data_IF_867520937796
#
_entry.id   IF_867520937796
#
_cell.length_a   1.000
_cell.length_b   1.000
_cell.length_c   1.000
_cell.angle_alpha   90.00
_cell.angle_beta   90.00
_cell.angle_gamma   90.00
#
_symmetry.space_group_name_H-M   'P 1'
#
loop_
_entity.id
_entity.type
_entity.pdbx_description
1 polymer ?
#
# COMPACT_ATOMS: atom_id res chain seq x y z
N UNK A 1 21.43 11.31 -33.14
CA UNK A 1 20.63 9.79 -32.91
C UNK A 1 19.23 9.92 -32.16
N UNK A 2 18.05 9.97 -31.93
CA UNK A 2 17.23 10.45 -31.50
C UNK A 2 16.62 8.87 -30.70
N UNK A 3 16.24 8.85 -29.70
CA UNK A 3 15.47 7.87 -29.22
C UNK A 3 14.40 8.66 -28.79
N UNK A 4 13.06 7.30 -29.18
CA UNK A 4 11.77 7.80 -28.80
C UNK A 4 11.26 6.54 -28.09
N UNK A 5 10.70 6.80 -26.66
CA UNK A 5 10.34 5.73 -25.60
C UNK A 5 8.68 5.47 -25.36
N UNK A 6 8.16 4.56 -25.76
CA UNK A 6 7.10 4.05 -25.72
C UNK A 6 6.66 3.52 -24.28
N UNK A 7 5.41 3.50 -23.97
CA UNK A 7 4.74 2.90 -22.87
C UNK A 7 3.33 2.25 -23.43
N UNK A 8 3.05 1.21 -23.11
CA UNK A 8 1.81 0.62 -23.51
C UNK A 8 1.23 -0.13 -22.22
N UNK A 9 0.27 0.43 -22.06
CA UNK A 9 -0.77 -0.39 -21.30
C UNK A 9 -1.38 -1.11 -22.05
N UNK A 10 -1.05 -2.35 -21.16
CA UNK A 10 -1.79 -3.91 -21.68
C UNK A 10 -3.45 -4.28 -21.52
N UNK A 11 -3.75 -4.91 -21.99
CA UNK A 11 -5.57 -5.04 -21.93
C UNK A 11 -5.51 -5.93 -20.31
N UNK A 12 -4.47 -6.94 -20.90
CA UNK A 12 -4.21 -7.92 -19.53
C UNK A 12 -3.54 -7.48 -18.96
N UNK A 13 -3.44 -7.74 -17.62
CA UNK A 13 -1.95 -7.55 -16.50
C UNK A 13 -1.13 -6.44 -16.75
N UNK A 14 -0.44 -6.09 -15.81
CA UNK A 14 0.93 -5.30 -16.21
C UNK A 14 1.92 -4.88 -17.13
N UNK A 15 2.20 -5.91 -17.22
CA UNK A 15 3.36 -6.18 -18.59
C UNK A 15 3.22 -6.39 -19.57
N UNK A 16 3.52 -6.26 -20.51
CA UNK A 16 3.92 -6.44 -22.08
C UNK A 16 5.03 -7.67 -22.02
N UNK A 17 4.40 -9.13 -22.58
CA UNK A 17 5.51 -10.08 -23.03
C UNK A 17 6.22 -9.51 -24.04
N UNK A 18 7.59 -9.90 -24.04
CA UNK A 18 8.73 -9.33 -24.33
C UNK A 18 8.84 -10.07 -26.05
N UNK A 19 7.86 -11.20 -26.55
CA UNK A 19 7.89 -11.27 -27.81
C UNK A 19 6.46 -10.36 -28.21
N UNK A 20 5.79 -10.29 -27.68
CA UNK A 20 5.36 -8.52 -28.56
C UNK A 20 5.76 -7.10 -28.69
N UNK A 21 6.56 -7.03 -27.53
CA UNK A 21 7.49 -5.61 -27.81
C UNK A 21 8.36 -6.16 -28.89
N UNK A 22 9.13 -7.05 -29.33
CA UNK A 22 10.07 -7.22 -30.46
C UNK A 22 9.06 -6.88 -31.41
N UNK A 23 8.24 -7.63 -31.23
CA UNK A 23 7.16 -7.69 -32.95
C UNK A 23 6.88 -6.60 -32.70
N UNK A 24 6.15 -5.65 -31.92
CA UNK A 24 5.66 -4.16 -32.19
C UNK A 24 6.88 -3.37 -32.64
N UNK A 25 8.59 -3.68 -31.81
CA UNK A 25 9.51 -2.96 -32.11
C UNK A 25 10.13 -3.02 -33.71
N UNK A 26 9.86 -4.43 -34.24
CA UNK A 26 9.93 -4.56 -35.47
C UNK A 26 9.37 -3.84 -36.68
N UNK A 27 8.24 -3.64 -36.39
CA UNK A 27 7.00 -3.54 -36.89
C UNK A 27 7.59 -1.61 -37.10
N UNK A 28 7.57 -1.23 -35.80
CA UNK A 28 8.31 0.39 -35.88
C UNK A 28 9.30 0.60 -36.40
N UNK A 29 10.06 -0.38 -36.83
CA UNK A 29 11.39 0.22 -37.59
C UNK A 29 10.83 0.35 -38.97
N UNK A 30 10.00 0.15 -39.56
CA UNK A 30 9.64 -0.20 -41.15
C UNK A 30 9.15 1.41 -41.21
N UNK A 31 8.80 1.75 -40.35
CA UNK A 31 7.72 3.23 -40.18
C UNK A 31 8.67 4.28 -39.82
N UNK A 32 9.91 4.07 -39.35
CA UNK A 32 11.05 4.94 -38.43
C UNK A 32 11.60 5.68 -39.35
N UNK A 33 11.86 7.02 -39.54
CA UNK A 33 13.08 7.86 -40.17
C UNK A 33 14.22 7.29 -39.57
N UNK A 34 15.44 7.33 -40.58
CA UNK A 34 16.60 7.28 -40.23
C UNK A 34 17.20 7.81 -39.80
N UNK A 35 17.76 7.48 -38.41
CA UNK A 35 18.71 8.19 -37.05
C UNK A 35 17.44 7.96 -35.80
N UNK A 36 15.81 7.65 -36.22
CA UNK A 36 15.65 7.46 -34.96
C UNK A 36 14.96 5.93 -34.33
N UNK A 37 15.58 5.52 -33.08
CA UNK A 37 15.17 4.03 -32.58
C UNK A 37 14.24 4.08 -31.22
N UNK A 38 13.43 3.30 -31.87
CA UNK A 38 11.94 3.16 -30.73
C UNK A 38 12.30 2.12 -29.86
N UNK A 39 12.08 2.15 -28.45
CA UNK A 39 11.82 1.57 -27.15
C UNK A 39 11.24 1.29 -26.71
N UNK A 40 10.66 0.52 -26.62
CA UNK A 40 9.63 0.29 -25.78
C UNK A 40 9.33 -0.17 -23.94
N UNK A 41 9.40 0.57 -23.11
CA UNK A 41 9.45 0.55 -21.81
C UNK A 41 7.90 -0.10 -21.36
N UNK A 42 7.96 -1.04 -20.15
CA UNK A 42 7.25 -1.46 -19.41
C UNK A 42 6.64 -0.01 -18.40
N UNK A 43 5.69 -0.07 -18.32
CA UNK A 43 4.64 0.75 -17.88
C UNK A 43 4.54 0.93 -16.20
N UNK A 44 5.19 2.01 -16.16
CA UNK A 44 5.18 2.13 -14.31
C UNK A 44 3.76 2.20 -13.82
N UNK A 45 3.61 1.55 -12.98
CA UNK A 45 2.03 1.94 -12.03
C UNK A 45 2.32 2.50 -10.95
N UNK A 46 1.29 3.54 -10.65
CA UNK A 46 1.23 3.71 -8.90
C UNK A 46 -0.08 2.80 -9.06
N UNK A 47 -0.44 2.16 -7.86
CA UNK A 47 -1.37 1.18 -7.27
C UNK A 47 -2.26 2.71 -6.49
N UNK A 48 -3.23 2.60 -5.91
CA UNK A 48 -4.27 2.98 -5.22
C UNK A 48 -4.93 1.86 -4.41
N UNK A 49 -5.05 1.45 -3.61
CA UNK A 49 -5.66 0.83 -2.82
C UNK A 49 -6.63 1.06 -1.69
N UNK A 50 -7.51 1.04 -1.90
CA UNK A 50 -8.94 1.41 -0.64
C UNK A 50 -9.33 0.68 0.64
N UNK A 51 -9.28 0.91 1.70
CA UNK A 51 -9.81 0.00 2.58
C UNK A 51 -11.16 1.00 2.91
N UNK A 52 -12.09 0.26 3.14
CA UNK A 52 -13.43 0.93 3.00
C UNK A 52 -14.84 0.25 4.20
N UNK A 53 -14.49 1.38 5.15
CA UNK A 53 -15.88 0.75 5.96
C UNK A 53 -17.01 1.22 5.81
N UNK A 54 -17.55 0.46 4.98
CA UNK A 54 -19.45 0.82 4.62
C UNK A 54 -20.52 1.14 5.87
N UNK A 55 -21.17 1.75 6.37
CA UNK A 55 -21.59 1.37 7.29
C UNK A 55 -23.17 1.50 6.95
N UNK A 56 -23.89 0.94 6.72
CA UNK A 56 -24.97 0.27 6.47
C UNK A 56 -26.27 0.20 7.23
N UNK A 57 -27.48 0.77 7.36
CA UNK A 57 -28.56 0.74 7.83
C UNK A 57 -29.39 -0.79 8.13
N UNK A 58 -29.26 -1.24 8.82
CA UNK A 58 -29.97 -3.44 8.49
C UNK A 58 -31.08 -3.10 8.35
N UNK A 59 -31.85 -2.15 8.78
CA UNK A 59 -33.47 -2.35 8.36
C UNK A 59 -33.79 -2.12 7.18
N UNK A 60 -32.95 -1.36 6.34
CA UNK A 60 -32.80 -1.22 4.72
C UNK A 60 -32.55 -2.27 3.98
N UNK A 61 -31.61 -3.21 4.16
CA UNK A 61 -30.85 -4.09 3.54
C UNK A 61 -31.30 -5.09 4.03
N UNK A 62 -31.57 -6.59 3.17
CA UNK A 62 -32.32 -7.96 3.32
C UNK A 62 -30.71 -8.26 3.91
N UNK A 63 -29.51 -7.80 3.22
CA UNK A 63 -28.55 -9.05 3.26
C UNK A 63 -26.86 -8.12 3.15
N UNK A 64 -25.54 -8.20 4.19
CA UNK A 64 -25.22 -6.96 3.92
C UNK A 64 -24.00 -7.84 2.91
N UNK A 65 -23.99 -8.67 2.08
CA UNK A 65 -23.26 -9.25 1.49
C UNK A 65 -23.79 -9.15 -0.32
N UNK A 66 -24.95 -8.65 -0.21
CA UNK A 66 -25.78 -8.00 -1.36
C UNK A 66 -25.59 -6.69 -1.52
N UNK A 67 -25.71 -5.82 -0.25
CA UNK A 67 -25.08 -4.62 -0.81
C UNK A 67 -23.75 -4.35 -0.92
N UNK A 68 -22.64 -5.25 -0.46
CA UNK A 68 -21.28 -5.65 -0.35
C UNK A 68 -21.12 -5.67 -1.73
N UNK A 69 -21.78 -6.33 -2.74
CA UNK A 69 -21.80 -6.79 -3.86
C UNK A 69 -21.63 -5.53 -5.13
N UNK A 70 -22.47 -4.95 -4.44
CA UNK A 70 -22.65 -3.51 -5.21
C UNK A 70 -22.07 -2.95 -5.37
N UNK A 71 -21.69 -2.35 -3.74
CA UNK A 71 -20.34 -1.19 -3.66
C UNK A 71 -19.43 -1.79 -4.66
N UNK A 72 -18.85 -2.98 -4.77
CA UNK A 72 -17.62 -3.93 -5.59
C UNK A 72 -18.04 -3.60 -6.99
N UNK A 73 -19.17 -3.71 -7.23
CA UNK A 73 -19.68 -3.44 -8.84
C UNK A 73 -19.21 -2.13 -8.73
N UNK A 74 -19.29 -1.19 -8.31
CA UNK A 74 -19.26 0.23 -8.77
C UNK A 74 -18.31 1.28 -8.86
N UNK A 75 -17.59 0.33 -7.44
CA UNK A 75 -15.65 0.38 -7.71
C UNK A 75 -15.41 0.14 -8.62
N UNK A 76 -15.55 -1.28 -9.07
CA UNK A 76 -14.89 -1.77 -10.59
C UNK A 76 -15.53 -0.87 -11.64
N UNK A 77 -16.59 -0.13 -11.93
CA UNK A 77 -16.97 0.63 -12.79
C UNK A 77 -16.40 2.13 -12.72
N UNK A 78 -15.78 2.49 -11.56
CA UNK A 78 -15.37 3.92 -11.38
C UNK A 78 -14.02 3.60 -12.04
N UNK A 79 -13.23 2.45 -11.21
CA UNK A 79 -11.82 2.24 -12.02
C UNK A 79 -11.61 1.72 -13.29
N UNK A 80 -12.66 1.34 -13.98
CA UNK A 80 -12.95 1.12 -15.72
C UNK A 80 -13.06 2.25 -16.38
N UNK A 81 -13.54 3.37 -15.73
CA UNK A 81 -14.12 5.00 -16.17
C UNK A 81 -12.79 5.84 -17.27
N UNK A 82 -13.36 6.06 -18.07
CA UNK A 82 -12.66 6.84 -18.66
C UNK A 82 -11.87 8.68 -17.80
N UNK A 83 -12.74 8.25 -17.06
CA UNK A 83 -11.57 9.49 -15.83
C UNK A 83 -10.52 8.84 -15.02
N UNK A 84 -10.19 7.50 -14.44
CA UNK A 84 -9.53 7.14 -14.11
C UNK A 84 -8.51 5.66 -14.81
N UNK A 85 -9.06 5.16 -15.73
CA UNK A 85 -8.48 5.06 -17.00
C UNK A 85 -7.45 5.46 -18.27
N UNK A 86 -7.19 6.26 -17.63
CA UNK A 86 -5.77 7.00 -18.84
C UNK A 86 -5.05 7.36 -18.33
N UNK A 87 -3.74 7.96 -18.89
CA UNK A 87 -2.45 8.68 -18.65
C UNK A 87 -2.59 10.04 -18.08
N UNK A 88 -2.21 10.37 -16.70
CA UNK A 88 -2.42 11.51 -15.98
C UNK A 88 -3.61 11.58 -15.58
N UNK A 89 -4.54 9.99 -14.97
CA UNK A 89 -5.33 10.14 -14.17
C UNK A 89 -5.28 10.38 -12.83
N UNK A 90 -6.64 11.10 -12.22
CA UNK A 90 -6.27 11.79 -10.64
C UNK A 90 -7.46 10.90 -10.05
N UNK A 91 -6.81 10.15 -9.05
CA UNK A 91 -8.15 9.87 -8.35
C UNK A 91 -8.48 10.84 -6.98
N UNK A 92 -9.82 11.11 -7.05
CA UNK A 92 -10.28 12.41 -6.12
C UNK A 92 -11.03 11.58 -5.45
N UNK A 93 -10.46 11.43 -3.86
CA UNK A 93 -11.26 10.65 -2.76
C UNK A 93 -12.84 11.09 -2.23
N UNK A 94 -13.26 12.74 -2.47
CA UNK A 94 -14.55 12.82 -2.33
C UNK A 94 -14.98 12.67 -3.28
N UNK A 95 -14.87 12.05 -4.98
CA UNK A 95 -15.78 11.49 -5.81
C UNK A 95 -15.57 9.70 -5.17
N UNK A 96 -14.61 9.34 -5.46
CA UNK A 96 -14.54 8.05 -4.58
C UNK A 96 -15.61 7.35 -3.30
N UNK A 97 -15.37 8.42 -2.32
CA UNK A 97 -16.83 8.66 -1.39
C UNK A 97 -17.98 8.57 -1.85
N UNK A 98 -18.44 9.10 -2.83
CA UNK A 98 -19.44 9.23 -3.12
C UNK A 98 -20.11 8.25 -4.15
N UNK A 99 -19.28 7.21 -4.85
CA UNK A 99 -19.42 6.61 -5.52
C UNK A 99 -19.81 4.98 -4.74
N UNK A 100 -19.07 5.20 -3.61
CA UNK A 100 -19.05 4.35 -1.91
C UNK A 100 -20.93 4.31 -1.98
N UNK A 101 -21.22 5.72 -1.21
CA UNK A 101 -21.89 6.28 -0.16
C UNK A 101 -23.58 5.93 -1.50
N UNK A 102 -23.35 6.58 -2.96
CA UNK A 102 -24.82 5.98 -3.77
C UNK A 102 -24.31 5.24 -4.07
N UNK A 103 -23.54 3.97 -3.67
CA UNK A 103 -23.60 2.18 -4.06
C UNK A 103 -25.38 2.10 -4.03
N UNK A 104 -25.79 1.93 -2.81
CA UNK A 104 -26.96 1.54 -2.17
C UNK A 104 -27.96 2.58 -1.05
N UNK A 105 -29.00 2.61 -1.13
CA UNK A 105 -29.83 3.23 -0.24
C UNK A 105 -29.48 2.78 1.28
N UNK A 106 -29.26 1.78 1.55
CA UNK A 106 -29.20 1.43 3.11
C UNK A 106 -27.34 2.07 3.59
N UNK A 107 -26.75 2.40 2.47
CA UNK A 107 -25.63 3.27 2.92
C UNK A 107 -25.87 4.36 3.72
N UNK A 108 -25.49 4.52 4.98
CA UNK A 108 -25.73 5.60 5.89
C UNK A 108 -23.95 6.92 5.77
N UNK A 109 -23.05 6.03 6.02
CA UNK A 109 -21.89 6.58 5.43
C UNK A 109 -20.53 6.30 5.39
N UNK A 110 -19.37 6.50 4.31
CA UNK A 110 -18.08 5.31 4.71
C UNK A 110 -17.00 6.01 5.05
N UNK A 111 -16.15 5.29 5.91
CA UNK A 111 -14.93 5.66 5.98
C UNK A 111 -13.77 4.49 5.08
N UNK A 112 -13.16 5.31 4.66
CA UNK A 112 -12.36 4.97 3.07
C UNK A 112 -10.67 5.13 4.08
N UNK A 113 -9.73 4.74 4.04
CA UNK A 113 -8.19 4.84 3.65
C UNK A 113 -7.92 4.38 2.77
N UNK A 114 -6.89 5.35 2.17
CA UNK A 114 -5.83 5.12 0.98
C UNK A 114 -4.94 5.05 1.29
N UNK A 115 -4.38 4.03 0.73
CA UNK A 115 -2.80 3.50 0.26
C UNK A 115 -2.31 3.67 -0.90
N UNK A 116 -1.27 4.10 -1.52
CA UNK A 116 -0.63 4.24 -2.76
C UNK A 116 0.82 3.10 -2.83
N UNK A 117 0.96 2.31 -3.51
CA UNK A 117 1.70 1.27 -3.78
C UNK A 117 2.36 0.99 -5.08
N UNK A 118 3.54 0.60 -5.09
CA UNK A 118 4.25 0.45 -6.14
C UNK A 118 5.23 -1.05 -5.97
N UNK A 119 5.20 -1.58 -7.39
CA UNK A 119 5.75 -2.62 -7.34
C UNK A 119 7.13 -2.22 -7.68
N UNK A 120 8.28 -3.13 -6.82
CA UNK A 120 9.30 -3.13 -7.66
C UNK A 120 9.97 -4.13 -8.44
N UNK A 121 10.38 -3.95 -9.74
CA UNK A 121 10.90 -5.66 -10.11
C UNK A 121 12.78 -5.78 -9.72
N UNK A 122 13.00 -6.76 -8.60
CA UNK A 122 14.18 -6.74 -8.13
C UNK A 122 15.09 -7.34 -9.43
N UNK A 123 16.40 -7.30 -9.20
CA UNK A 123 17.58 -8.06 -9.92
C UNK A 123 17.60 -9.05 -8.92
N UNK A 124 17.31 -10.45 -9.36
CA UNK A 124 17.59 -11.50 -8.62
C UNK A 124 19.36 -12.15 -8.41
N UNK A 125 19.66 -12.05 -7.24
CA UNK A 125 21.21 -12.51 -7.05
C UNK A 125 22.57 -11.73 -7.45
N UNK A 126 21.95 -10.36 -7.50
CA UNK A 126 22.89 -9.48 -7.86
C UNK A 126 22.55 -8.30 -6.96
N UNK A 127 23.49 -7.21 -6.46
CA UNK A 127 23.77 -6.13 -5.77
C UNK A 127 23.40 -5.08 -6.45
N UNK A 128 21.99 -4.85 -5.93
CA UNK A 128 21.55 -3.32 -6.77
C UNK A 128 21.07 -2.22 -5.57
N UNK A 129 21.10 -0.89 -6.65
CA UNK A 129 20.48 0.03 -5.80
C UNK A 129 19.01 0.32 -6.42
N UNK A 130 18.24 0.39 -5.75
CA UNK A 130 16.59 0.57 -6.00
C UNK A 130 16.40 2.03 -5.50
N UNK A 131 15.51 3.00 -6.72
CA UNK A 131 14.55 4.07 -5.94
C UNK A 131 13.40 3.64 -6.55
N UNK A 132 12.49 3.98 -5.90
CA UNK A 132 11.10 4.30 -6.11
C UNK A 132 10.49 5.81 -5.95
N UNK A 133 10.31 6.10 -7.18
CA UNK A 133 9.39 7.74 -6.89
C UNK A 133 7.81 7.60 -6.97
N UNK A 134 7.10 7.84 -6.09
CA UNK A 134 5.52 7.73 -5.82
C UNK A 134 4.43 8.77 -6.06
N UNK A 135 5.34 9.83 -6.47
CA UNK A 135 4.41 11.42 -7.15
C UNK A 135 3.99 11.97 -5.91
N UNK A 136 3.44 11.61 -4.74
CA UNK A 136 2.45 11.73 -3.99
C UNK A 136 2.86 11.98 -2.77
N UNK A 137 3.40 12.95 -1.63
CA UNK A 137 4.09 13.16 -0.75
C UNK A 137 3.18 11.87 0.47
N UNK A 138 4.21 11.19 1.20
CA UNK A 138 3.47 10.71 2.23
C UNK A 138 3.40 11.08 3.23
N UNK A 139 2.43 10.72 4.49
CA UNK A 139 1.77 10.96 5.08
C UNK A 139 2.92 10.37 6.56
N UNK A 140 3.42 11.60 7.21
CA UNK A 140 4.43 11.38 8.24
C UNK A 140 3.63 11.13 9.86
N UNK A 141 3.81 9.95 10.17
CA UNK A 141 3.19 9.61 11.48
C UNK A 141 4.24 9.75 12.63
N UNK A 142 3.41 10.04 13.67
CA UNK A 142 4.04 10.93 14.60
C UNK A 142 5.68 9.55 14.96
N UNK A 143 6.28 10.65 15.97
CA UNK A 143 7.66 9.61 15.99
C UNK A 143 8.00 8.13 15.80
N UNK A 144 6.64 7.58 16.20
CA UNK A 144 6.85 6.25 16.66
C UNK A 144 6.05 5.34 15.72
N UNK A 145 5.93 5.78 14.21
CA UNK A 145 5.31 5.11 13.27
C UNK A 145 5.72 5.10 12.13
N UNK A 146 5.27 3.93 11.78
CA UNK A 146 6.02 3.04 10.18
C UNK A 146 5.35 3.49 9.30
N UNK A 147 5.11 4.30 8.31
CA UNK A 147 4.34 4.43 6.68
C UNK A 147 4.43 3.54 5.89
N UNK A 148 5.83 3.03 5.57
CA UNK A 148 6.53 2.36 4.39
C UNK A 148 6.54 1.12 5.19
N UNK A 149 5.75 0.05 4.07
CA UNK A 149 6.00 -1.10 4.07
C UNK A 149 6.17 -2.14 3.47
N UNK A 150 6.81 -3.41 2.93
CA UNK A 150 6.97 -3.87 1.54
C UNK A 150 6.22 -5.27 1.88
N UNK A 151 6.11 -5.93 1.02
CA UNK A 151 6.07 -7.53 0.93
C UNK A 151 6.90 -8.27 1.20
N UNK A 152 7.34 -9.25 1.69
CA UNK A 152 8.28 -10.22 2.38
C UNK A 152 9.04 -10.60 0.83
N UNK A 153 10.60 -10.76 1.38
CA UNK A 153 11.59 -11.05 0.13
C UNK A 153 12.64 -11.64 0.93
N UNK A 154 13.79 -11.89 0.26
CA UNK A 154 14.76 -13.04 0.61
C UNK A 154 16.29 -12.15 0.06
N UNK A 155 17.04 -12.50 0.93
CA UNK A 155 18.13 -11.64 1.27
C UNK A 155 18.93 -12.72 0.91
N UNK A 156 20.55 -12.41 0.55
CA UNK A 156 21.73 -13.02 0.53
C UNK A 156 22.28 -13.04 2.21
N UNK A 157 22.32 -14.00 2.71
CA UNK A 157 23.20 -13.91 3.81
C UNK A 157 21.92 -14.46 5.12
N UNK A 158 20.96 -13.75 5.24
CA UNK A 158 19.66 -14.14 5.74
C UNK A 158 18.23 -15.37 5.03
N UNK A 159 18.58 -16.01 5.76
CA UNK A 159 17.63 -17.32 5.74
C UNK A 159 16.10 -17.08 5.79
N UNK A 160 15.57 -16.07 6.91
CA UNK A 160 13.99 -15.86 6.75
C UNK A 160 13.74 -14.83 5.81
N UNK A 161 12.80 -14.53 5.60
CA UNK A 161 12.08 -13.87 4.65
C UNK A 161 12.03 -12.34 5.42
N UNK A 162 12.36 -11.21 5.08
CA UNK A 162 12.82 -10.19 5.66
C UNK A 162 11.38 -9.11 5.08
N UNK A 163 11.24 -7.76 5.80
CA UNK A 163 10.10 -7.00 4.79
C UNK A 163 10.82 -5.69 5.16
N UNK A 164 10.71 -4.75 4.11
CA UNK A 164 11.06 -3.20 4.43
C UNK A 164 10.23 -2.19 5.01
N UNK A 165 10.57 -1.73 6.23
CA UNK A 165 9.92 -0.39 6.89
C UNK A 165 10.70 0.79 7.36
N UNK A 166 10.08 1.63 7.92
CA UNK A 166 10.71 2.63 7.60
C UNK A 166 10.66 3.70 9.07
N UNK A 167 11.54 4.38 9.47
CA UNK A 167 11.54 5.21 10.67
C UNK A 167 11.82 6.67 10.57
N UNK A 168 10.77 7.44 10.79
CA UNK A 168 11.16 9.01 10.50
C UNK A 168 12.06 9.58 11.71
N UNK A 169 12.59 10.31 11.06
CA UNK A 169 13.45 11.26 11.97
C UNK A 169 12.87 12.57 12.14
N UNK A 170 13.06 12.30 13.71
CA UNK A 170 12.12 13.37 14.46
C UNK A 170 12.52 14.65 13.87
N UNK A 171 10.87 15.22 13.89
CA UNK A 171 11.13 16.84 12.84
C UNK A 171 11.50 17.01 11.45
N UNK A 172 12.03 15.72 10.86
CA UNK A 172 12.03 15.96 9.76
C UNK A 172 11.27 15.60 8.27
N UNK A 173 12.12 15.77 7.26
CA UNK A 173 10.93 15.24 6.29
C UNK A 173 11.24 14.34 5.54
N UNK A 174 12.57 13.59 6.18
CA UNK A 174 12.94 12.05 5.62
C UNK A 174 12.81 11.05 7.11
N UNK A 175 13.47 10.18 6.26
CA UNK A 175 13.39 8.74 7.32
C UNK A 175 14.70 7.76 6.93
N UNK A 176 15.10 6.81 7.60
CA UNK A 176 15.69 5.57 7.54
C UNK A 176 15.00 4.52 7.09
N UNK A 177 15.18 3.82 6.19
CA UNK A 177 14.49 2.32 5.94
C UNK A 177 15.68 1.06 6.70
N UNK A 178 14.84 0.45 7.56
CA UNK A 178 15.15 -0.86 7.75
C UNK A 178 14.56 -2.14 7.26
N UNK A 179 15.20 -3.33 7.94
CA UNK A 179 14.74 -4.88 7.35
C UNK A 179 14.45 -4.89 8.90
N UNK A 180 13.48 -6.35 8.99
CA UNK A 180 12.95 -6.68 9.65
C UNK A 180 12.21 -8.46 9.68
N UNK A 181 12.65 -9.07 10.27
CA UNK A 181 11.89 -10.24 10.35
C UNK A 181 10.92 -10.48 11.23
N UNK A 182 9.84 -11.73 10.87
CA UNK A 182 8.95 -11.72 11.92
C UNK A 182 8.67 -12.97 12.36
N UNK A 183 8.43 -13.35 13.89
CA UNK A 183 8.93 -14.18 14.36
C UNK A 183 7.36 -15.02 13.77
N UNK A 184 7.27 -16.41 14.63
CA UNK A 184 5.74 -17.24 14.47
C UNK A 184 5.01 -16.44 14.88
N UNK A 185 4.92 -15.17 15.81
CA UNK A 185 4.13 -14.83 16.78
C UNK A 185 3.66 -13.31 16.23
N UNK A 186 4.25 -13.20 15.08
CA UNK A 186 4.44 -11.77 14.09
C UNK A 186 5.26 -11.04 14.94
N UNK A 187 5.87 -10.76 15.73
CA UNK A 187 6.77 -9.75 16.22
C UNK A 187 8.28 -9.80 15.64
N UNK A 188 8.02 -8.14 15.33
CA UNK A 188 9.10 -7.81 14.06
C UNK A 188 10.83 -8.06 15.44
N UNK A 189 11.30 -7.82 14.56
CA UNK A 189 13.07 -8.28 15.03
C UNK A 189 13.64 -7.43 13.51
N UNK A 190 14.37 -6.55 13.94
CA UNK A 190 15.18 -5.73 12.98
C UNK A 190 16.70 -6.35 12.63
N UNK A 191 16.66 -6.92 11.71
CA UNK A 191 17.83 -7.65 11.26
C UNK A 191 18.98 -6.28 10.47
N UNK A 192 18.44 -5.34 10.15
CA UNK A 192 19.60 -4.36 9.36
C UNK A 192 18.59 -2.89 9.51
N UNK A 193 19.33 -1.63 10.26
CA UNK A 193 18.55 -0.81 10.33
C UNK A 193 18.93 0.77 9.69
N UNK A 194 19.80 0.21 8.15
CA UNK A 194 19.74 1.20 7.94
C UNK A 194 20.10 0.80 6.38
N UNK A 195 19.37 0.38 5.28
CA UNK A 195 19.19 -0.10 4.38
C UNK A 195 18.64 0.74 3.02
N UNK A 196 18.94 1.96 3.52
CA UNK A 196 18.07 2.87 2.25
C UNK A 196 17.26 3.88 3.39
N UNK A 197 17.00 5.41 2.55
CA UNK A 197 16.12 6.40 3.26
C UNK A 197 14.63 7.08 2.11
N UNK A 198 13.79 7.16 3.17
CA UNK A 198 12.81 8.46 2.49
C UNK A 198 12.55 9.42 2.81
N UNK A 199 12.06 10.03 1.22
CA UNK A 199 11.87 11.39 1.47
C UNK A 199 10.54 11.21 1.47
N UNK A 200 9.82 11.86 2.33
CA UNK A 200 8.21 11.74 2.64
C UNK A 200 7.48 12.67 1.51
N UNK A 201 7.98 14.21 2.02
CA UNK A 201 7.95 14.95 0.80
C UNK A 201 7.55 14.94 -0.71
N UNK A 202 8.89 14.44 -1.26
CA UNK A 202 9.44 14.05 -2.31
C UNK A 202 8.53 12.29 -2.96
N UNK A 203 8.34 11.48 -2.19
CA UNK A 203 7.88 10.18 -1.68
C UNK A 203 8.58 9.52 -2.32
N UNK A 204 9.39 9.81 -2.18
CA UNK A 204 10.67 8.98 -3.02
C UNK A 204 11.78 8.01 -2.05
N UNK A 205 11.52 6.44 -2.32
CA UNK A 205 11.99 5.23 -1.55
C UNK A 205 13.59 4.85 -2.13
N UNK A 206 14.15 5.88 -1.51
CA UNK A 206 16.20 5.00 -1.90
C UNK A 206 16.50 3.82 -1.10
N UNK A 207 16.62 2.40 -2.09
CA UNK A 207 17.33 1.66 -1.35
C UNK A 207 18.49 1.42 -1.15
N UNK A 208 19.51 1.09 -0.79
CA UNK A 208 21.14 0.92 -0.93
C UNK A 208 21.55 -0.44 -1.14
N UNK A 209 22.36 -0.26 -1.99
CA UNK A 209 23.08 -1.68 -2.53
C UNK A 209 22.40 -3.13 -1.83
N UNK A 210 21.78 -4.05 -2.32
CA UNK A 210 21.26 -4.83 -1.65
C UNK A 210 21.16 -6.09 -2.64
N UNK A 211 21.43 -7.36 -2.02
CA UNK A 211 21.62 -8.57 -2.84
C UNK A 211 20.19 -9.18 -2.78
N UNK A 212 19.18 -9.07 -3.38
CA UNK A 212 18.07 -10.03 -3.41
C UNK A 212 18.03 -11.39 -3.86
N UNK A 213 17.43 -12.48 -3.38
CA UNK A 213 17.42 -13.78 -3.73
C UNK A 213 16.53 -14.13 -4.20
N UNK A 214 15.50 -13.74 -3.66
CA UNK A 214 13.59 -14.77 -3.97
C UNK A 214 12.88 -12.77 -3.40
N UNK A 215 11.41 -13.70 -3.87
CA UNK A 215 10.49 -12.69 -3.12
C UNK A 215 9.22 -13.14 -2.86
N UNK A 216 8.18 -13.19 -2.17
CA UNK A 216 6.84 -13.61 -1.75
C UNK A 216 5.85 -13.76 -2.91
N UNK A 217 5.84 -12.40 -3.71
CA UNK A 217 5.05 -11.95 -4.17
C UNK A 217 5.49 -12.16 -5.92
N UNK A 218 4.72 -12.73 -7.16
CA UNK A 218 5.46 -12.84 -8.24
C UNK A 218 3.71 -12.36 -9.00
N UNK A 219 4.00 -11.63 -9.98
CA UNK A 219 2.84 -10.98 -10.94
C UNK A 219 3.00 -11.47 -12.97
N UNK A 220 2.53 -12.37 -13.18
CA UNK A 220 2.96 -13.11 -14.59
C UNK A 220 4.62 -13.28 -14.39
N UNK A 221 4.30 -14.59 -13.44
CA UNK A 221 5.59 -14.89 -12.62
C UNK A 221 6.98 -14.01 -12.85
N UNK A 222 6.72 -12.84 -12.99
CA UNK A 222 7.77 -12.35 -13.07
C UNK A 222 7.75 -11.33 -11.40
N UNK A 223 8.61 -12.11 -10.51
CA UNK A 223 8.91 -11.32 -8.44
C UNK A 223 8.76 -10.25 -8.75
N UNK A 224 8.04 -10.01 -7.91
CA UNK A 224 7.74 -8.44 -7.44
C UNK A 224 8.25 -8.41 -5.71
N UNK A 225 8.44 -6.95 -5.49
CA UNK A 225 8.10 -6.12 -4.06
C UNK A 225 7.26 -5.31 -4.15
N UNK A 226 6.24 -5.66 -3.52
CA UNK A 226 5.53 -4.50 -3.47
C UNK A 226 5.31 -3.82 -2.60
N UNK A 227 6.04 -2.46 -2.48
CA UNK A 227 6.20 -1.24 -1.23
C UNK A 227 4.92 -0.36 -1.25
N UNK A 228 4.50 -0.07 -0.27
CA UNK A 228 3.10 1.04 -0.06
C UNK A 228 3.80 2.04 0.88
N UNK A 229 2.67 2.84 0.99
CA UNK A 229 3.01 3.65 2.32
C UNK A 229 1.15 4.94 2.19
N UNK A 230 1.02 5.40 3.14
CA UNK A 230 -0.39 5.89 3.25
C UNK A 230 0.32 7.37 2.57
N UNK A 231 -0.44 7.66 1.46
CA UNK A 231 -0.35 9.57 1.44
C UNK A 231 -0.70 10.50 2.05
N UNK A 232 -0.32 11.83 2.49
CA UNK A 232 -0.32 12.72 3.28
C UNK A 232 -1.74 13.21 2.58
N UNK A 233 -2.02 13.19 1.13
CA UNK A 233 -3.44 14.00 0.63
C UNK A 233 -4.16 12.48 0.53
N UNK A 234 -5.31 12.26 0.74
CA UNK A 234 -6.26 11.16 0.08
C UNK A 234 -6.33 11.37 -1.42
N UNK A 235 -6.06 12.55 -2.17
CA UNK A 235 -6.36 12.66 -3.38
C UNK A 235 -5.25 12.32 -4.02
N UNK A 236 -5.27 11.23 -5.02
CA UNK A 236 -3.69 10.98 -5.70
C UNK A 236 -3.74 11.01 -7.01
N UNK A 237 -2.36 11.65 -7.45
CA UNK A 237 -2.49 12.21 -8.66
C UNK A 237 -1.20 11.21 -9.23
N UNK A 238 -1.77 10.50 -10.59
CA UNK A 238 -0.95 10.25 -11.45
C UNK A 238 -0.06 10.98 -12.16
N UNK A 239 1.39 10.74 -11.89
CA UNK A 239 2.91 11.64 -12.61
C UNK A 239 2.50 11.52 -14.48
N UNK A 240 3.47 12.08 -15.08
CA UNK A 240 3.24 11.57 -16.25
C UNK A 240 4.24 10.36 -16.44
N UNK A 241 4.69 9.87 -16.11
CA UNK A 241 5.64 9.06 -16.13
C UNK A 241 4.94 7.37 -15.40
N UNK A 242 3.73 8.23 -14.33
CA UNK A 242 3.07 6.87 -13.72
C UNK A 242 1.94 6.37 -13.55
N UNK A 243 1.57 5.55 -14.23
CA UNK A 243 -0.08 5.05 -15.01
C UNK A 243 -0.60 4.97 -13.37
N UNK A 244 -1.78 6.19 -13.19
CA UNK A 244 -2.70 5.34 -12.04
C UNK A 244 -3.84 4.37 -12.38
N UNK A 245 -3.68 3.31 -11.24
CA UNK A 245 -4.40 2.57 -11.37
C UNK A 245 -5.63 1.58 -10.13
N UNK A 246 -6.62 1.83 -9.65
CA UNK A 246 -7.31 1.32 -8.43
C UNK A 246 -7.02 -0.17 -8.87
N UNK A 247 -6.52 -0.15 -7.57
CA UNK A 247 -6.05 -1.88 -7.50
C UNK A 247 -7.23 -2.50 -6.64
N UNK A 248 -8.61 -3.08 -7.06
CA UNK A 248 -9.32 -3.54 -6.75
C UNK A 248 -9.52 -5.05 -5.95
N UNK A 249 -8.42 -5.64 -6.13
CA UNK A 249 -7.95 -7.24 -5.95
C UNK A 249 -7.17 -7.00 -4.37
N UNK A 250 -6.36 -5.89 -4.24
CA UNK A 250 -5.80 -5.35 -2.89
C UNK A 250 -6.39 -4.55 -1.60
N UNK A 251 -7.86 -4.28 -2.18
CA UNK A 251 -8.79 -3.21 -1.40
C UNK A 251 -9.82 -4.11 -0.59
N UNK A 252 -10.27 -3.64 0.54
CA UNK A 252 -11.28 -4.21 0.82
C UNK A 252 -12.13 -3.40 1.48
N UNK A 253 -13.48 -4.08 1.54
CA UNK A 253 -14.61 -3.65 1.59
C UNK A 253 -15.58 -4.46 2.80
N UNK A 254 -15.39 -3.58 4.16
CA UNK A 254 -16.39 -4.04 5.22
C UNK A 254 -17.31 -3.50 5.17
N UNK A 255 -18.56 -4.38 6.05
CA UNK A 255 -19.82 -3.86 6.08
C UNK A 255 -20.30 -4.16 7.24
N UNK A 256 -20.39 -2.87 8.17
CA UNK A 256 -20.94 -2.43 9.74
C UNK A 256 -21.97 -1.83 9.48
N UNK A 257 -22.90 -2.54 10.63
CA UNK A 257 -24.76 -2.03 10.63
C UNK A 257 -24.15 -1.10 11.71
N UNK A 258 -24.98 0.07 11.08
CA UNK A 258 -25.44 1.55 11.68
C UNK A 258 -26.47 1.08 12.56
N UNK A 259 -26.14 0.57 13.77
CA UNK A 259 -27.23 0.35 14.82
C UNK A 259 -27.76 1.95 15.64
N UNK A 260 -28.79 2.60 15.41
CA UNK A 260 -28.98 3.14 16.65
C UNK A 260 -29.68 3.07 17.56
N UNK A 261 -29.33 2.74 18.68
CA UNK A 261 -30.08 2.11 19.66
C UNK A 261 -30.60 3.27 20.37
N UNK A 262 -31.91 3.39 20.74
CA UNK A 262 -32.48 4.07 21.35
C UNK A 262 -32.84 3.76 22.92
N UNK A 263 -32.46 4.38 23.84
CA UNK A 263 -33.36 4.22 25.32
C UNK A 263 -32.07 4.73 26.50
N UNK A 264 -32.69 5.16 27.59
CA UNK A 264 -32.24 6.16 28.64
C UNK A 264 -30.88 5.24 29.52
N UNK A 265 -30.96 3.67 28.93
CA UNK A 265 -30.18 2.84 29.73
C UNK A 265 -28.78 2.36 28.85
N UNK A 266 -29.07 2.36 27.78
CA UNK A 266 -28.53 1.55 26.94
C UNK A 266 -27.24 2.32 26.82
N UNK A 267 -26.05 1.42 26.92
CA UNK A 267 -24.35 1.77 26.50
C UNK A 267 -24.43 1.51 25.27
N UNK A 268 -24.50 2.64 24.88
CA UNK A 268 -25.01 2.68 22.94
C UNK A 268 -23.61 1.81 22.23
N UNK A 269 -23.77 1.31 21.13
CA UNK A 269 -22.46 1.12 20.30
C UNK A 269 -21.41 2.44 20.50
N UNK A 270 -20.10 1.45 20.88
CA UNK A 270 -19.46 2.87 20.59
C UNK A 270 -18.68 3.00 19.03
N UNK A 271 -19.24 4.14 18.67
CA UNK A 271 -18.52 4.78 17.39
C UNK A 271 -17.59 4.80 17.48
N UNK A 272 -16.43 4.16 17.22
CA UNK A 272 -15.11 4.34 17.00
C UNK A 272 -14.67 4.62 15.38
N UNK A 273 -14.67 5.74 15.78
CA UNK A 273 -14.04 6.28 14.23
C UNK A 273 -12.69 6.19 14.19
N UNK A 274 -12.05 4.95 12.81
CA UNK A 274 -10.78 4.95 12.82
C UNK A 274 -10.46 6.22 11.50
N UNK A 275 -9.17 6.67 12.51
CA UNK A 275 -8.43 7.47 11.13
C UNK A 275 -8.78 6.93 9.67
N UNK A 276 -8.42 8.09 9.01
CA UNK A 276 -8.25 7.60 7.75
C UNK A 276 -6.83 7.44 7.58
N UNK A 277 -5.84 7.99 8.57
CA UNK A 277 -4.24 7.79 7.86
C UNK A 277 -3.45 6.68 8.97
N UNK A 278 -4.65 5.20 9.67
CA UNK A 278 -4.21 4.47 10.21
C UNK A 278 -3.67 3.76 9.24
N UNK A 279 -2.60 3.33 9.70
CA UNK A 279 -1.64 2.70 8.57
C UNK A 279 -1.74 0.77 8.31
N UNK A 280 -2.19 0.51 9.58
CA UNK A 280 -2.36 -0.88 9.58
C UNK A 280 -1.25 -1.94 10.17
N UNK A 281 -0.73 -3.40 9.03
CA UNK A 281 -0.04 -3.67 9.87
C UNK A 281 1.26 -3.17 9.53
N UNK A 282 2.74 -3.93 9.86
CA UNK A 282 3.75 -3.14 9.97
C UNK A 282 4.64 -3.91 8.16
N UNK A 283 4.00 -4.74 7.74
CA UNK A 283 3.98 -5.55 6.88
C UNK A 283 3.09 -6.22 5.52
N UNK A 284 3.74 -6.22 4.52
CA UNK A 284 2.46 -6.59 3.59
C UNK A 284 2.71 -8.06 3.72
N UNK A 285 1.74 -9.08 4.10
CA UNK A 285 1.25 -10.26 4.12
C UNK A 285 0.58 -10.81 3.10
N UNK A 286 0.90 -11.98 2.60
CA UNK A 286 0.47 -12.73 1.85
C UNK A 286 -0.84 -13.54 2.74
N UNK A 287 -1.92 -14.27 1.64
CA UNK A 287 -2.56 -15.00 2.58
C UNK A 287 -2.10 -16.19 3.39
N UNK A 288 -1.56 -16.97 2.45
CA UNK A 288 -0.53 -17.92 3.83
C UNK A 288 0.22 -17.30 4.66
N UNK A 289 0.65 -16.53 4.75
CA UNK A 289 1.84 -15.59 5.89
C UNK A 289 0.65 -15.08 7.15
N UNK A 290 -0.70 -15.01 6.27
CA UNK A 290 -1.97 -14.36 7.56
C UNK A 290 -2.46 -15.44 8.31
N UNK A 291 -2.72 -16.71 7.54
CA UNK A 291 -3.35 -17.84 7.94
C UNK A 291 -2.61 -18.77 9.04
N UNK A 292 -1.21 -18.26 9.13
CA UNK A 292 -0.17 -18.88 9.80
C UNK A 292 -0.20 -18.43 11.17
N UNK A 293 -0.70 -17.08 11.14
CA UNK A 293 -0.84 -16.04 12.19
C UNK A 293 -2.07 -16.28 12.91
N UNK A 294 -3.47 -16.72 12.58
CA UNK A 294 -4.85 -16.98 12.95
C UNK A 294 -5.34 -17.96 14.01
N UNK A 295 -3.92 -18.68 13.95
CA UNK A 295 -4.02 -20.09 15.15
C UNK A 295 -3.89 -19.52 16.65
N UNK A 296 -3.39 -18.30 16.64
CA UNK A 296 -2.90 -17.47 17.75
C UNK A 296 -3.82 -16.16 18.08
N UNK A 297 -4.75 -16.39 18.84
CA UNK A 297 -5.26 -15.24 19.28
C UNK A 297 -5.92 -14.36 19.03
N UNK A 298 -7.24 -14.12 19.14
CA UNK A 298 -8.37 -13.02 19.15
C UNK A 298 -7.59 -11.66 19.33
N UNK A 299 -6.53 -11.70 20.00
CA UNK A 299 -5.83 -10.68 20.32
C UNK A 299 -5.51 -9.59 19.06
N UNK A 300 -6.52 -8.34 18.87
CA UNK A 300 -6.07 -7.18 18.11
C UNK A 300 -4.34 -7.19 18.19
N UNK A 301 -4.14 -7.64 17.13
CA UNK A 301 -2.55 -6.68 16.88
C UNK A 301 -2.46 -5.54 16.75
N UNK A 302 -2.27 -4.71 18.30
CA UNK A 302 -1.50 -3.17 18.28
C UNK A 302 -0.13 -3.25 17.81
N UNK A 303 0.75 -3.10 17.17
CA UNK A 303 1.67 -2.62 17.24
C UNK A 303 2.08 -1.86 18.74
N UNK A 304 2.04 -2.50 19.52
CA UNK A 304 1.64 -1.60 20.80
C UNK A 304 3.51 -0.97 20.79
N UNK A 305 3.17 0.24 21.12
CA UNK A 305 4.53 0.77 21.87
C UNK A 305 5.48 0.33 22.57
N UNK A 306 5.46 -0.87 23.08
CA UNK A 306 6.15 -1.87 23.95
C UNK A 306 7.31 -2.28 22.46
N UNK A 307 7.03 -2.37 21.40
CA UNK A 307 8.07 -2.89 20.32
C UNK A 307 8.69 -1.67 19.62
N UNK A 308 8.28 -0.69 20.42
CA UNK A 308 9.13 0.53 19.91
C UNK A 308 10.54 0.67 21.15
N UNK A 309 10.31 0.06 22.28
CA UNK A 309 11.48 0.03 22.96
C UNK A 309 12.20 -0.44 22.84
N UNK A 310 12.63 -1.95 21.81
CA UNK A 310 13.61 -1.91 20.63
C UNK A 310 14.52 -1.31 20.09
N UNK A 311 13.45 -0.10 19.23
CA UNK A 311 14.44 1.01 18.75
C UNK A 311 15.54 2.43 19.41
N UNK A 312 15.46 1.72 21.15
CA UNK A 312 15.87 2.38 21.43
C UNK A 312 15.34 3.73 22.19
N UNK A 313 14.47 4.21 22.62
CA UNK A 313 14.12 5.25 23.56
C UNK A 313 14.18 4.62 25.19
N UNK A 314 15.41 5.39 25.24
CA UNK A 314 15.49 5.20 26.82
C UNK A 314 15.09 6.59 27.44
N UNK A 315 13.28 6.32 27.89
CA UNK A 315 13.16 7.17 28.32
C UNK A 315 12.83 6.68 29.91
N UNK A 316 13.30 7.14 31.02
CA UNK A 316 13.41 6.96 32.22
C UNK A 316 11.94 6.74 32.78
N UNK A 317 11.64 5.63 32.96
CA UNK A 317 10.50 4.84 33.90
C UNK A 317 10.34 6.51 35.02
N UNK A 318 9.03 7.48 35.23
CA UNK A 318 9.12 7.96 36.36
C UNK A 318 8.57 7.01 37.34
N UNK A 319 10.10 7.30 38.49
CA UNK A 319 9.29 7.15 39.68
C UNK A 319 8.87 7.22 40.60
N UNK A 320 7.17 6.70 40.54
CA UNK A 320 6.62 7.32 41.74
C UNK A 320 7.05 6.88 42.83
N UNK A 321 7.59 8.25 43.94
CA UNK A 321 7.97 8.78 44.94
C UNK A 321 6.31 8.94 45.67
N UNK A 322 6.16 7.79 46.71
CA UNK A 322 5.12 8.05 47.49
C UNK A 322 6.16 8.14 48.21
N UNK A 323 5.84 10.11 48.90
CA UNK A 323 6.00 10.48 49.96
C UNK A 323 4.59 10.57 50.88
N UNK A 324 4.87 9.87 52.04
CA UNK A 324 3.21 9.42 52.98
C UNK A 324 3.46 11.02 53.75
N UNK A 325 2.52 11.50 54.03
CA UNK A 325 2.22 12.38 55.21
C UNK A 325 0.66 12.27 54.79
#
# INVERSE_FOLDING_TARGET
YGKVFITIKPFYGPYVPDSIKNNLNTMLRKYSVAGIVTEILDLKYLYVEAHINAYYNPSLAANSDAVKAVVSNNINAYADSAEMNKYGAKFKYSKFQAVVDNSNDSITSNITKIEIRRNLKPLLNQNAEYELCFGNAFYIKNNNGYNIKSSGFNIFGISDTVYLSDSPIQGGKTGTLFLFTLSARNNPTIVSSNVGTVDYERAEVLIKPINITGTSKQVQNIPIIEISGCPQSNDVIGLQDLYLQLDINNSTIDMIADNVTSGDNTSGTLYTATSSYMVGDIARLTESEKTNTSLLSSDTYVVGSSNLELLGDSNPTPTSSTSGY
#
